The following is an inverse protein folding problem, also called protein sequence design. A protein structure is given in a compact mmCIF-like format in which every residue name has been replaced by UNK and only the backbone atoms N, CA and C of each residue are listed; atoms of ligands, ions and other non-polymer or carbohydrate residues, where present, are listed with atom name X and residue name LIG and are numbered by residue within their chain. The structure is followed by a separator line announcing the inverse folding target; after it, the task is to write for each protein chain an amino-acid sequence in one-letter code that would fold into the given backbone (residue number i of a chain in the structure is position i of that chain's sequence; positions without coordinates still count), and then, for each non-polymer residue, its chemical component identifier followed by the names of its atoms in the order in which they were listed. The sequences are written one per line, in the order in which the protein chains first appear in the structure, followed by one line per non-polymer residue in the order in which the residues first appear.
data_IF_946471210141
#
_entry.id   IF_946471210141
#
_cell.length_a   1.000
_cell.length_b   1.000
_cell.length_c   1.000
_cell.angle_alpha   90.00
_cell.angle_beta   90.00
_cell.angle_gamma   90.00
#
_symmetry.space_group_name_H-M   'P 1'
#
loop_
_entity.id
_entity.type
_entity.pdbx_description
1 polymer ?
#
# COMPACT_ATOMS: atom_id res chain seq x y z
N UNK A 1 59.64 40.83 -12.03
CA UNK A 1 59.24 39.93 -10.84
C UNK A 1 57.51 40.16 -10.76
N UNK A 2 56.99 39.56 -9.77
CA UNK A 2 55.83 39.50 -9.65
C UNK A 2 56.07 40.68 -7.98
N UNK A 3 55.14 41.77 -8.04
CA UNK A 3 54.68 42.97 -7.07
C UNK A 3 53.98 41.77 -6.11
N UNK A 4 54.68 41.66 -4.63
CA UNK A 4 54.16 41.15 -4.01
C UNK A 4 54.04 42.06 -2.69
N UNK A 5 52.65 42.55 -2.42
CA UNK A 5 52.60 43.50 -1.22
C UNK A 5 52.10 43.01 0.19
N UNK A 6 53.00 42.95 0.95
CA UNK A 6 52.59 42.43 2.52
C UNK A 6 52.50 43.49 3.47
N UNK A 7 50.82 43.04 3.63
CA UNK A 7 50.44 44.08 4.88
C UNK A 7 49.98 43.38 6.28
N UNK A 8 50.73 43.61 6.83
CA UNK A 8 50.24 43.32 8.48
C UNK A 8 48.89 43.84 9.31
N UNK A 9 47.75 43.29 9.63
CA UNK A 9 46.67 44.01 9.94
C UNK A 9 46.67 43.29 11.81
N UNK A 10 45.86 44.15 12.88
CA UNK A 10 45.98 43.30 14.13
C UNK A 10 44.47 42.07 13.59
N UNK A 11 45.18 41.06 14.62
CA UNK A 11 44.26 39.69 14.41
C UNK A 11 42.53 40.35 14.24
N UNK A 12 41.79 39.77 13.26
CA UNK A 12 40.31 40.39 13.06
C UNK A 12 39.75 38.84 13.24
N UNK A 13 38.26 39.06 13.80
CA UNK A 13 37.44 38.07 13.81
C UNK A 13 37.25 37.65 12.27
N UNK A 14 36.66 36.17 12.49
CA UNK A 14 36.20 35.49 10.71
C UNK A 14 35.30 36.10 10.36
N UNK A 15 34.07 37.04 11.13
CA UNK A 15 33.08 37.47 10.36
C UNK A 15 33.74 38.75 9.30
N UNK A 16 34.67 39.93 10.00
CA UNK A 16 35.16 40.89 9.52
C UNK A 16 36.06 40.27 8.24
N UNK A 17 37.04 39.27 8.40
CA UNK A 17 37.52 38.80 7.33
C UNK A 17 36.82 38.22 6.45
N UNK A 18 35.43 37.64 6.23
CA UNK A 18 34.91 37.19 5.77
C UNK A 18 33.95 38.20 4.78
N UNK A 19 33.56 39.59 5.54
CA UNK A 19 33.11 40.47 4.96
C UNK A 19 34.21 41.20 4.09
N UNK A 20 35.13 41.58 4.73
CA UNK A 20 36.37 41.67 3.58
C UNK A 20 36.16 41.07 2.47
N UNK A 21 37.02 39.44 2.32
CA UNK A 21 36.70 39.02 1.14
C UNK A 21 35.91 38.98 0.44
N UNK A 22 34.59 39.46 0.46
CA UNK A 22 33.23 39.42 -0.06
C UNK A 22 33.66 40.82 -0.67
N UNK A 23 33.94 41.99 -0.25
CA UNK A 23 33.65 43.30 -0.46
C UNK A 23 34.87 43.48 -1.66
N UNK A 24 36.08 43.06 -1.56
CA UNK A 24 37.25 42.59 -2.19
C UNK A 24 36.39 41.80 -3.70
N UNK A 25 36.12 40.69 -3.46
CA UNK A 25 35.21 40.32 -4.02
C UNK A 25 34.49 40.77 -5.14
N UNK A 26 33.58 42.05 -4.67
CA UNK A 26 32.42 42.62 -5.25
C UNK A 26 32.91 43.59 -6.18
N UNK A 27 34.88 43.73 -6.00
CA UNK A 27 35.39 44.88 -7.00
C UNK A 27 35.86 44.54 -8.46
N UNK A 28 35.49 43.01 -8.27
CA UNK A 28 35.64 41.91 -10.04
C UNK A 28 34.22 41.49 -10.24
N UNK A 29 34.36 41.91 -11.67
CA UNK A 29 33.13 41.15 -12.40
C UNK A 29 33.22 39.61 -12.73
N UNK A 30 32.06 39.19 -12.57
CA UNK A 30 31.53 38.25 -11.71
C UNK A 30 31.78 36.73 -12.61
N UNK A 31 32.36 36.67 -13.70
CA UNK A 31 32.75 35.81 -14.24
C UNK A 31 33.51 35.02 -13.52
N UNK A 32 34.78 35.08 -13.15
CA UNK A 32 35.47 34.27 -13.22
C UNK A 32 37.02 34.24 -11.62
N UNK A 33 35.63 34.41 -10.28
CA UNK A 33 36.71 35.07 -9.03
C UNK A 33 36.88 33.53 -8.14
N UNK A 34 37.74 32.83 -7.78
CA UNK A 34 37.62 31.47 -7.47
C UNK A 34 38.20 32.20 -6.02
N UNK A 35 37.44 31.97 -4.56
CA UNK A 35 37.71 32.64 -3.23
C UNK A 35 37.30 31.02 -2.85
N UNK A 36 38.30 30.74 -2.22
CA UNK A 36 38.55 29.65 -1.23
C UNK A 36 38.71 30.35 0.46
N UNK A 37 38.11 29.58 0.82
CA UNK A 37 39.03 29.77 2.75
C UNK A 37 38.89 28.57 2.52
N UNK A 38 39.94 28.63 3.78
CA UNK A 38 40.94 27.33 4.31
C UNK A 38 40.88 26.89 5.73
N UNK A 39 40.01 26.24 6.15
CA UNK A 39 39.73 26.04 7.45
C UNK A 39 40.87 25.41 8.79
N UNK A 40 40.79 25.41 9.33
CA UNK A 40 41.93 24.84 10.72
C UNK A 40 42.64 23.79 10.18
N UNK A 41 41.64 22.79 9.85
CA UNK A 41 41.80 21.23 9.57
C UNK A 41 41.90 20.95 7.77
N UNK A 42 42.81 21.90 7.42
CA UNK A 42 42.85 22.12 5.93
C UNK A 42 41.50 22.04 4.70
N UNK A 43 40.83 21.83 4.99
CA UNK A 43 39.19 21.65 4.44
C UNK A 43 38.86 23.07 3.33
N UNK A 44 39.24 23.10 2.39
CA UNK A 44 38.57 23.83 1.19
C UNK A 44 37.22 24.29 1.41
N UNK A 45 36.71 25.42 1.98
CA UNK A 45 35.19 25.76 1.73
C UNK A 45 35.04 27.25 0.94
N UNK A 46 34.10 26.83 0.18
CA UNK A 46 33.88 27.63 -1.10
C UNK A 46 33.68 29.26 0.02
N UNK A 47 33.89 30.49 -0.39
CA UNK A 47 33.89 31.81 0.70
C UNK A 47 31.96 31.74 0.61
N UNK A 48 30.83 31.09 -0.19
CA UNK A 48 29.77 31.42 -0.66
C UNK A 48 29.24 30.21 0.38
N UNK A 49 29.81 28.98 0.80
CA UNK A 49 29.18 27.72 1.48
C UNK A 49 29.18 27.83 3.17
N UNK A 50 30.65 29.18 3.40
CA UNK A 50 30.72 29.45 4.86
C UNK A 50 29.38 30.33 5.30
N UNK A 51 28.06 29.55 6.18
CA UNK A 51 27.09 29.81 6.46
C UNK A 51 26.93 31.30 6.95
N UNK A 52 25.80 31.66 7.31
CA UNK A 52 24.81 33.02 7.56
C UNK A 52 26.00 34.06 8.57
N UNK A 53 26.42 35.03 8.79
CA UNK A 53 27.54 35.99 8.90
C UNK A 53 27.54 35.61 10.59
N UNK A 54 26.18 35.46 11.30
CA UNK A 54 26.05 35.33 12.60
C UNK A 54 26.94 34.63 13.20
N UNK A 55 27.22 33.22 12.68
CA UNK A 55 27.60 32.00 13.72
C UNK A 55 29.38 32.22 13.68
N UNK A 56 30.23 33.60 12.84
CA UNK A 56 31.34 33.01 13.10
C UNK A 56 31.87 34.33 13.83
N UNK A 57 30.70 35.21 14.33
CA UNK A 57 31.46 36.02 15.91
C UNK A 57 32.06 35.73 16.69
N UNK A 58 33.50 36.33 16.97
CA UNK A 58 34.10 35.82 18.28
C UNK A 58 35.30 34.59 17.73
N UNK A 59 34.81 33.71 16.53
CA UNK A 59 35.84 32.36 16.15
C UNK A 59 36.84 32.57 15.29
N UNK A 60 38.07 32.10 15.57
CA UNK A 60 39.58 31.96 14.61
C UNK A 60 39.45 30.66 14.32
N UNK A 61 38.63 30.23 13.19
CA UNK A 61 38.68 28.86 12.65
C UNK A 61 39.63 28.99 11.33
N UNK A 62 39.51 30.08 10.74
CA UNK A 62 39.94 30.21 8.90
C UNK A 62 41.71 30.21 9.49
N UNK A 63 42.54 29.67 9.07
CA UNK A 63 43.99 29.63 9.06
C UNK A 63 44.79 30.27 7.60
N UNK A 64 43.82 30.29 6.45
CA UNK A 64 44.23 30.33 5.56
C UNK A 64 42.87 30.70 4.17
N UNK A 65 43.20 31.88 3.84
CA UNK A 65 42.07 32.87 2.82
C UNK A 65 42.67 33.28 1.37
N UNK A 66 42.49 32.11 0.30
CA UNK A 66 42.64 32.74 -0.78
C UNK A 66 41.99 33.24 -1.86
N UNK A 67 41.75 34.65 -2.24
CA UNK A 67 40.76 35.42 -3.23
C UNK A 67 41.59 35.37 -4.34
N UNK A 68 41.54 34.05 -5.73
CA UNK A 68 42.22 34.55 -7.12
C UNK A 68 41.57 35.14 -7.75
N UNK A 69 41.46 35.77 -9.09
CA UNK A 69 40.96 35.97 -10.28
C UNK A 69 42.02 36.05 -11.21
N UNK A 70 41.27 36.04 -12.18
CA UNK A 70 42.08 36.32 -13.64
C UNK A 70 41.84 36.83 -14.58
N UNK A 71 41.83 38.10 -14.73
CA UNK A 71 40.19 38.77 -15.76
C UNK A 71 40.77 39.01 -16.93
N UNK A 72 41.98 38.01 -17.38
CA UNK A 72 41.68 38.12 -18.70
C UNK A 72 43.18 38.09 -19.18
N UNK A 73 44.31 37.84 -20.51
CA UNK A 73 45.83 37.99 -20.58
C UNK A 73 46.33 37.73 -19.52
N UNK A 74 47.21 38.65 -19.14
CA UNK A 74 48.56 38.45 -18.46
C UNK A 74 47.76 38.95 -17.13
N UNK A 75 46.91 39.58 -16.72
CA UNK A 75 46.13 40.39 -15.37
C UNK A 75 45.77 38.97 -14.19
N UNK A 76 46.25 39.18 -13.41
CA UNK A 76 45.64 38.09 -12.36
C UNK A 76 45.91 38.56 -10.84
N UNK A 77 44.73 38.32 -9.66
CA UNK A 77 44.99 39.22 -8.76
C UNK A 77 44.98 38.13 -7.88
N UNK A 78 45.83 37.51 -6.75
CA UNK A 78 45.88 36.72 -5.73
C UNK A 78 45.67 37.89 -4.43
N UNK A 79 44.51 37.87 -3.37
CA UNK A 79 44.96 38.38 -2.24
C UNK A 79 44.60 37.21 -1.26
N UNK A 80 45.81 36.75 -0.54
CA UNK A 80 45.81 35.65 0.52
C UNK A 80 46.24 36.60 1.55
N UNK A 81 45.27 35.85 2.51
CA UNK A 81 44.81 36.15 4.34
C UNK A 81 46.01 34.80 4.43
N UNK A 82 46.67 34.72 5.52
CA UNK A 82 47.26 34.05 6.52
C UNK A 82 47.24 34.41 8.15
N UNK A 83 46.85 33.50 9.14
CA UNK A 83 46.85 33.86 10.43
C UNK A 83 48.63 33.52 10.78
N UNK A 84 48.96 32.58 10.04
CA UNK A 84 50.89 32.32 10.42
C UNK A 84 51.27 33.16 9.21
N UNK A 85 51.79 34.47 9.78
CA UNK A 85 52.64 34.91 8.83
C UNK A 85 54.10 34.16 8.90
N UNK A 86 54.71 34.91 7.21
CA UNK A 86 55.85 34.35 6.88
C UNK A 86 57.22 34.27 8.05
N UNK A 87 56.55 35.28 8.66
CA UNK A 87 57.71 34.90 9.88
C UNK A 87 58.14 34.21 11.07
N UNK A 88 56.51 33.41 11.22
CA UNK A 88 56.26 32.76 12.15
C UNK A 88 54.81 32.71 12.78
N UNK A 89 54.26 32.02 13.26
CA UNK A 89 52.47 32.23 14.18
C UNK A 89 52.60 33.38 15.15
N UNK A 90 51.74 34.69 14.90
CA UNK A 90 51.68 35.44 15.61
C UNK A 90 50.31 35.65 16.47
N UNK A 91 50.62 36.06 17.59
CA UNK A 91 49.59 36.05 18.44
C UNK A 91 48.50 37.39 18.48
N UNK A 92 49.12 38.40 17.84
CA UNK A 92 48.73 40.07 17.63
C UNK A 92 48.28 40.36 16.21
N UNK A 93 48.53 39.83 14.76
CA UNK A 93 48.93 39.76 13.77
C UNK A 93 48.62 38.36 12.83
N UNK A 94 47.40 39.12 11.43
CA UNK A 94 47.28 38.53 10.80
C UNK A 94 48.26 38.75 9.41
N UNK A 95 48.45 38.34 8.04
CA UNK A 95 49.12 38.40 7.10
C UNK A 95 48.11 38.78 6.15
N UNK A 96 48.05 39.95 5.31
CA UNK A 96 47.52 39.70 3.98
C UNK A 96 48.62 40.15 3.13
N UNK A 97 48.85 38.75 2.08
CA UNK A 97 50.01 39.30 0.45
C UNK A 97 48.71 39.20 -0.66
N UNK A 98 49.43 40.52 -0.78
CA UNK A 98 48.21 40.89 -2.85
C UNK A 98 49.55 40.88 -3.48
N UNK A 99 49.31 39.80 -4.03
CA UNK A 99 50.40 39.66 -5.45
C UNK A 99 49.25 40.00 -6.74
N UNK A 100 49.83 41.15 -7.58
CA UNK A 100 49.68 41.37 -8.95
C UNK A 100 50.34 40.62 -9.83
N UNK A 101 49.86 39.74 -10.65
CA UNK A 101 50.70 39.03 -12.12
C UNK A 101 51.87 39.50 -12.65
N UNK A 102 52.30 38.62 -13.51
CA UNK A 102 53.79 39.25 -13.54
C UNK A 102 54.35 40.62 -14.06
N UNK A 103 53.24 40.70 -15.01
CA UNK A 103 53.36 42.07 -15.96
C UNK A 103 52.42 43.43 -14.98
N UNK A 104 53.55 44.04 -14.65
CA UNK A 104 52.90 45.55 -13.42
C UNK A 104 52.59 46.27 -14.90
N UNK A 105 52.93 46.00 -15.94
CA UNK A 105 52.49 47.57 -17.07
C UNK A 105 51.20 47.09 -17.28
N UNK A 106 50.11 45.54 -17.15
CA UNK A 106 49.06 45.11 -17.63
C UNK A 106 48.27 46.03 -16.79
N UNK A 107 48.63 46.47 -15.53
CA UNK A 107 47.88 47.38 -14.45
C UNK A 107 47.46 48.70 -14.76
N UNK A 108 48.17 49.32 -15.56
CA UNK A 108 48.34 50.75 -15.94
C UNK A 108 46.86 51.41 -15.82
N UNK A 109 45.97 50.53 -17.15
CA UNK A 109 44.69 51.11 -17.21
C UNK A 109 43.22 50.64 -15.78
N UNK A 110 44.08 49.65 -14.92
CA UNK A 110 42.83 49.18 -13.96
C UNK A 110 43.49 49.42 -12.59
N UNK A 111 44.01 50.82 -12.45
CA UNK A 111 44.81 51.56 -11.64
C UNK A 111 43.53 51.72 -10.28
N UNK A 112 42.02 51.93 -10.83
CA UNK A 112 41.17 51.86 -9.69
C UNK A 112 40.94 50.84 -8.96
N UNK A 113 40.74 49.94 -9.48
CA UNK A 113 41.10 48.24 -8.55
C UNK A 113 42.15 48.47 -7.70
N UNK A 114 43.57 48.45 -8.21
CA UNK A 114 44.07 48.34 -7.30
C UNK A 114 44.17 49.22 -6.36
N UNK A 115 43.72 50.98 -6.39
CA UNK A 115 43.33 51.69 -5.39
C UNK A 115 42.52 51.43 -4.11
N UNK A 116 40.99 50.22 -5.25
CA UNK A 116 40.38 49.70 -4.28
C UNK A 116 40.34 48.71 -3.36
N UNK A 117 41.30 48.11 -3.76
CA UNK A 117 41.83 46.68 -2.71
C UNK A 117 42.31 47.24 -1.79
N UNK A 118 43.58 48.39 -2.39
CA UNK A 118 44.49 48.70 -1.08
C UNK A 118 43.64 49.86 -0.01
N UNK A 119 42.45 50.51 -0.18
CA UNK A 119 41.49 51.14 0.48
C UNK A 119 41.02 50.19 1.45
N UNK A 120 40.47 48.97 1.04
CA UNK A 120 39.93 48.25 1.55
C UNK A 120 40.58 47.62 2.87
N UNK A 121 41.67 47.26 2.35
CA UNK A 121 42.58 46.83 3.36
C UNK A 121 43.36 47.51 4.09
N UNK A 122 43.13 48.88 4.02
CA UNK A 122 43.86 50.31 4.71
C UNK A 122 42.50 50.46 5.61
N UNK A 123 41.49 50.39 5.29
CA UNK A 123 40.32 50.70 6.29
C UNK A 123 40.48 49.38 7.48
N UNK A 124 40.83 48.24 7.34
CA UNK A 124 41.38 47.04 8.35
C UNK A 124 42.63 48.26 9.39
N UNK A 125 42.40 48.48 11.05
CA UNK A 125 43.15 48.77 11.75
C UNK A 125 44.54 48.48 11.66
N UNK A 126 45.38 48.80 10.75
CA UNK A 126 46.52 49.18 10.62
C UNK A 126 47.14 49.72 11.84
N UNK A 127 48.44 49.03 12.48
CA UNK A 127 48.88 49.77 13.72
C UNK A 127 49.33 50.90 12.88
N UNK A 128 48.54 52.22 13.26
CA UNK A 128 49.27 53.30 12.89
C UNK A 128 50.86 53.53 13.01
N UNK A 129 51.96 53.87 12.70
CA UNK A 129 53.44 53.37 12.63
C UNK A 129 53.16 54.63 13.39
N UNK A 130 53.49 54.31 14.98
CA UNK A 130 53.63 55.20 16.00
C UNK A 130 55.27 56.03 15.69
N UNK A 131 55.60 57.18 14.88
CA UNK A 131 56.17 57.83 14.81
C UNK A 131 56.58 58.97 16.22
N UNK A 132 56.78 58.20 17.53
CA UNK A 132 56.84 59.00 19.00
C UNK A 132 58.00 60.38 18.23
N UNK A 133 56.95 61.48 18.37
CA UNK A 133 57.53 62.90 18.48
C UNK A 133 56.41 63.12 19.71
N UNK A 134 56.70 63.09 20.71
CA UNK A 134 56.59 63.56 22.09
C UNK A 134 56.35 65.09 22.04
N UNK A 135 55.12 65.58 22.63
CA UNK A 135 54.82 66.39 23.47
C UNK A 135 53.05 66.60 23.64
N UNK A 136 52.76 65.89 24.83
CA UNK A 136 51.54 65.26 25.09
C UNK A 136 51.14 66.06 26.52
N UNK A 137 50.66 66.42 26.47
CA UNK A 137 50.12 68.03 27.39
C UNK A 137 48.71 68.70 26.89
N UNK A 138 48.90 69.20 25.71
CA UNK A 138 47.71 69.99 25.09
C UNK A 138 47.20 68.92 24.20
N UNK A 139 47.78 67.66 23.75
CA UNK A 139 46.52 66.71 23.46
C UNK A 139 45.49 66.48 24.31
N UNK A 140 46.34 65.71 25.71
CA UNK A 140 45.86 65.47 26.97
C UNK A 140 44.43 66.31 27.19
N UNK A 141 44.58 67.84 27.37
CA UNK A 141 43.36 69.03 27.80
C UNK A 141 42.47 68.92 26.48
N UNK A 142 42.74 69.08 24.83
CA UNK A 142 41.68 68.92 24.06
C UNK A 142 41.46 67.52 23.91
N UNK A 143 41.50 66.37 24.25
CA UNK A 143 40.92 65.15 24.49
C UNK A 143 40.10 65.25 25.98
N UNK A 144 40.44 66.08 26.71
CA UNK A 144 39.62 66.18 28.17
C UNK A 144 38.76 66.83 27.59
N UNK A 145 38.80 67.94 26.98
CA UNK A 145 37.25 69.16 26.66
C UNK A 145 36.75 68.33 25.55
N UNK A 146 37.34 67.26 24.55
CA UNK A 146 36.78 66.71 23.60
C UNK A 146 35.58 65.33 24.10
N UNK A 147 36.26 64.75 25.41
CA UNK A 147 35.64 64.23 26.02
C UNK A 147 34.45 64.67 26.72
N UNK A 148 34.26 65.80 27.59
CA UNK A 148 32.82 67.02 28.19
C UNK A 148 31.99 66.70 26.63
N UNK A 149 32.17 67.13 26.07
CA UNK A 149 31.16 67.06 24.70
C UNK A 149 31.15 66.25 24.14
N UNK A 150 31.58 65.48 23.84
CA UNK A 150 31.31 63.87 23.88
C UNK A 150 30.51 63.14 24.52
N UNK A 151 30.69 63.45 25.90
CA UNK A 151 30.17 62.81 27.00
C UNK A 151 28.66 63.43 26.72
N UNK A 152 28.44 64.53 26.97
CA UNK A 152 27.11 65.35 26.87
C UNK A 152 26.53 65.02 26.04
N UNK A 153 26.78 64.97 24.48
CA UNK A 153 25.97 64.25 23.33
C UNK A 153 26.01 62.83 23.26
N UNK A 154 26.57 62.15 24.13
CA UNK A 154 26.16 60.57 24.65
C UNK A 154 25.20 60.83 25.27
N UNK A 155 25.15 61.69 26.52
CA UNK A 155 24.26 61.18 27.26
C UNK A 155 22.58 61.59 26.71
N UNK A 156 22.42 62.68 25.84
CA UNK A 156 21.90 63.51 24.96
C UNK A 156 21.06 62.53 24.25
N UNK A 157 22.21 61.43 23.28
CA UNK A 157 22.18 60.47 22.00
C UNK A 157 21.38 59.61 23.27
N UNK A 158 21.95 59.11 24.57
CA UNK A 158 21.56 57.85 25.08
C UNK A 158 19.97 58.32 25.95
N UNK A 159 19.92 59.50 26.14
CA UNK A 159 18.14 59.78 26.45
C UNK A 159 17.40 59.70 25.35
N UNK A 160 17.68 60.12 24.08
CA UNK A 160 16.97 59.98 22.88
C UNK A 160 16.88 58.19 22.83
N UNK A 161 17.65 57.68 22.71
CA UNK A 161 18.00 56.30 22.26
C UNK A 161 16.62 55.60 23.17
N UNK A 162 16.74 55.60 24.14
CA UNK A 162 16.14 55.51 25.79
C UNK A 162 14.63 55.43 25.45
N UNK A 163 14.46 56.48 25.23
CA UNK A 163 13.19 57.53 24.64
C UNK A 163 12.10 56.53 23.48
N UNK A 164 13.60 56.13 22.53
CA UNK A 164 12.85 55.45 21.12
C UNK A 164 13.11 53.93 21.51
N UNK A 165 13.75 53.71 22.76
CA UNK A 165 13.76 52.05 22.48
C UNK A 165 12.36 52.00 23.38
N UNK A 166 11.77 53.00 24.28
CA UNK A 166 10.78 52.17 25.04
C UNK A 166 9.36 52.70 24.07
N UNK A 167 9.59 53.91 23.27
CA UNK A 167 8.31 53.53 22.62
C UNK A 167 7.78 52.53 21.41
N UNK A 168 9.74 51.99 20.61
CA UNK A 168 9.36 50.52 20.30
C UNK A 168 9.15 49.52 20.95
N UNK A 169 9.21 49.58 22.20
CA UNK A 169 8.85 48.27 23.09
C UNK A 169 7.08 48.72 23.35
N UNK A 170 6.49 49.52 23.62
CA UNK A 170 4.73 49.80 23.51
C UNK A 170 4.32 49.64 22.45
N UNK A 171 5.18 49.68 21.19
CA UNK A 171 4.58 49.52 19.71
C UNK A 171 4.44 48.18 19.29
N UNK A 172 6.26 47.17 19.88
CA UNK A 172 6.15 45.92 19.68
C UNK A 172 5.01 45.00 20.77
N UNK A 173 4.79 45.57 21.82
CA UNK A 173 3.62 45.27 22.38
C UNK A 173 2.57 45.01 22.82
N UNK A 174 1.82 46.11 21.55
CA UNK A 174 1.05 46.64 20.84
C UNK A 174 0.57 45.42 19.67
N UNK A 175 1.46 45.38 19.03
CA UNK A 175 1.39 44.45 17.79
C UNK A 175 1.54 43.17 18.13
N UNK A 176 2.00 42.49 19.48
CA UNK A 176 2.34 41.32 19.53
C UNK A 176 0.77 40.51 20.35
N UNK A 177 0.19 42.06 21.19
CA UNK A 177 -1.16 41.91 21.88
C UNK A 177 -2.26 41.99 20.51
N UNK A 178 -1.75 42.45 19.64
CA UNK A 178 -3.43 42.72 18.17
C UNK A 178 -3.03 40.93 17.64
N UNK A 179 -1.57 41.01 17.32
CA UNK A 179 -1.12 39.31 16.24
C UNK A 179 -2.08 37.85 17.20
N UNK A 180 -1.84 38.22 18.63
CA UNK A 180 -2.17 36.92 19.56
C UNK A 180 -3.80 37.27 19.55
N UNK A 181 -4.82 38.08 19.68
CA UNK A 181 -5.60 38.09 19.99
C UNK A 181 -6.37 37.42 18.13
N UNK A 182 -5.57 37.95 17.22
CA UNK A 182 -6.01 37.67 15.75
C UNK A 182 -5.77 35.88 15.35
N UNK A 183 -4.47 35.35 16.48
CA UNK A 183 -4.17 33.79 16.74
C UNK A 183 -5.22 32.85 17.14
N UNK A 184 -5.50 33.83 18.46
CA UNK A 184 -6.59 33.03 19.26
C UNK A 184 -8.32 33.32 18.18
N UNK A 185 -8.24 34.56 17.74
CA UNK A 185 -9.82 34.31 16.92
C UNK A 185 -9.97 33.23 16.09
N UNK A 186 -8.46 33.31 14.72
CA UNK A 186 -8.13 32.16 14.27
C UNK A 186 -8.03 30.42 14.38
N UNK A 187 -7.67 30.51 16.26
CA UNK A 187 -7.62 29.22 16.69
C UNK A 187 -9.05 28.72 16.94
N UNK A 188 -9.91 29.93 17.45
CA UNK A 188 -11.55 29.31 18.05
C UNK A 188 -12.21 29.10 16.72
N UNK A 189 -12.32 29.82 15.82
CA UNK A 189 -12.71 29.49 14.35
C UNK A 189 -12.54 27.69 13.58
N UNK A 190 -11.36 28.19 13.78
CA UNK A 190 -10.74 26.80 13.44
C UNK A 190 -11.34 25.06 14.24
N UNK A 191 -11.59 25.41 15.66
CA UNK A 191 -12.41 24.65 16.86
C UNK A 191 -13.32 24.79 15.95
N UNK A 192 -14.27 25.68 16.03
CA UNK A 192 -15.61 25.68 15.16
C UNK A 192 -16.18 24.86 14.04
N UNK A 193 -14.83 25.26 13.25
CA UNK A 193 -15.26 24.30 12.12
C UNK A 193 -14.64 22.74 12.01
N UNK A 194 -14.04 22.36 12.59
CA UNK A 194 -13.59 20.75 13.32
C UNK A 194 -15.09 20.33 14.05
N UNK A 195 -15.67 20.81 15.01
CA UNK A 195 -16.78 20.83 15.67
C UNK A 195 -17.70 20.22 14.65
N UNK A 196 -18.28 21.48 13.67
CA UNK A 196 -18.70 21.30 12.53
C UNK A 196 -19.31 20.05 11.82
N UNK A 197 -17.46 19.97 11.40
CA UNK A 197 -17.41 18.67 10.46
C UNK A 197 -17.42 17.51 11.14
N UNK A 198 -17.10 17.01 12.34
CA UNK A 198 -17.55 15.94 13.33
C UNK A 198 -18.80 16.01 13.17
N UNK A 199 -19.78 17.40 13.86
CA UNK A 199 -21.19 16.58 13.73
C UNK A 199 -21.93 16.13 12.70
N UNK A 200 -21.66 16.48 10.77
CA UNK A 200 -21.77 15.69 9.66
C UNK A 200 -21.09 14.48 10.02
N UNK A 201 -20.03 14.00 10.09
CA UNK A 201 -19.09 13.21 10.21
C UNK A 201 -19.83 11.92 11.54
N UNK A 202 -20.45 12.76 11.78
CA UNK A 202 -21.04 11.15 12.96
C UNK A 202 -22.25 11.03 12.27
N UNK A 203 -22.72 11.82 11.51
CA UNK A 203 -24.40 11.91 10.73
C UNK A 203 -23.85 10.76 9.58
N UNK A 204 -22.51 10.86 8.88
CA UNK A 204 -22.49 10.18 7.95
C UNK A 204 -21.80 8.48 8.27
N UNK A 205 -21.02 8.45 9.18
CA UNK A 205 -20.72 7.28 10.36
C UNK A 205 -21.70 6.43 10.04
N UNK A 206 -22.84 6.94 11.45
CA UNK A 206 -23.85 5.98 11.44
C UNK A 206 -24.44 5.17 10.32
N UNK A 207 -24.73 5.74 8.88
CA UNK A 207 -25.28 5.26 7.42
C UNK A 207 -23.95 4.47 7.40
N UNK A 208 -23.13 4.75 7.51
CA UNK A 208 -21.98 3.82 6.37
C UNK A 208 -22.02 2.48 7.18
N UNK A 209 -21.30 2.97 8.42
CA UNK A 209 -21.70 1.16 9.70
C UNK A 209 -22.33 0.79 9.17
N UNK A 210 -24.12 1.09 9.43
CA UNK A 210 -24.67 0.25 9.26
C UNK A 210 -24.75 -0.48 7.75
N UNK A 211 -24.77 0.55 6.31
CA UNK A 211 -24.41 -0.61 5.47
C UNK A 211 -23.42 -1.66 5.29
N UNK A 212 -21.80 -1.28 6.07
CA UNK A 212 -21.26 -2.33 6.27
C UNK A 212 -21.67 -3.11 7.03
N UNK A 213 -22.68 -3.32 7.87
CA UNK A 213 -23.05 -4.49 8.97
C UNK A 213 -24.02 -5.11 8.03
N UNK A 214 -25.14 -4.60 7.73
CA UNK A 214 -26.03 -4.93 6.31
C UNK A 214 -25.28 -5.97 5.18
N UNK A 215 -24.22 -5.44 4.58
CA UNK A 215 -23.31 -5.85 3.51
C UNK A 215 -22.42 -7.32 4.44
N UNK A 216 -22.27 -7.00 5.90
CA UNK A 216 -21.27 -8.24 6.36
C UNK A 216 -22.31 -9.29 6.57
N UNK A 217 -23.50 -9.17 6.79
CA UNK A 217 -24.67 -10.20 7.31
C UNK A 217 -25.34 -10.99 6.24
N UNK A 218 -25.05 -9.78 5.08
CA UNK A 218 -25.77 -10.57 3.51
C UNK A 218 -24.47 -10.92 3.13
N UNK A 219 -23.41 -11.13 3.32
CA UNK A 219 -22.11 -11.89 2.70
C UNK A 219 -21.76 -12.83 3.92
N UNK A 220 -21.69 -12.85 4.93
CA UNK A 220 -22.39 -14.00 6.05
C UNK A 220 -23.49 -15.05 5.90
N UNK A 221 -24.52 -14.55 6.15
CA UNK A 221 -25.71 -15.18 5.60
C UNK A 221 -25.94 -16.19 4.39
N UNK A 222 -25.16 -15.43 3.12
CA UNK A 222 -25.13 -15.89 2.01
C UNK A 222 -23.98 -17.23 2.02
N UNK A 223 -22.88 -17.13 2.09
CA UNK A 223 -21.52 -17.68 2.56
C UNK A 223 -21.69 -19.05 3.70
N UNK A 224 -22.94 -19.03 4.55
CA UNK A 224 -23.65 -19.77 5.57
C UNK A 224 -24.71 -20.43 4.65
N UNK A 225 -25.18 -20.12 3.99
CA UNK A 225 -26.78 -20.54 2.91
C UNK A 225 -25.69 -21.66 2.07
N UNK A 226 -25.00 -20.99 1.77
CA UNK A 226 -24.34 -21.41 0.36
C UNK A 226 -23.05 -23.11 1.12
N UNK A 227 -22.48 -22.68 2.37
CA UNK A 227 -21.89 -23.95 2.72
C UNK A 227 -23.07 -24.78 3.40
N UNK A 228 -24.38 -24.35 4.14
CA UNK A 228 -25.31 -25.95 4.21
C UNK A 228 -25.79 -26.18 2.90
N UNK A 229 -26.24 -25.53 1.65
CA UNK A 229 -26.62 -26.26 0.55
C UNK A 229 -25.85 -26.78 -0.04
N UNK A 230 -24.46 -26.44 -0.35
CA UNK A 230 -23.01 -27.05 -1.00
C UNK A 230 -22.41 -27.95 0.50
N UNK A 231 -23.02 -28.96 1.27
CA UNK A 231 -22.02 -29.04 2.04
C UNK A 231 -20.90 -30.50 1.37
N UNK A 232 -19.74 -30.15 1.33
CA UNK A 232 -19.07 -30.50 0.37
C UNK A 232 -18.98 -31.83 0.53
N UNK A 233 -19.00 -32.84 1.90
CA UNK A 233 -19.65 -34.15 1.44
C UNK A 233 -21.10 -34.50 0.83
N UNK A 234 -22.31 -34.02 1.07
CA UNK A 234 -23.34 -33.89 0.04
C UNK A 234 -22.75 -33.76 -1.58
N UNK A 235 -22.33 -33.10 -1.52
CA UNK A 235 -21.55 -32.70 -3.03
C UNK A 235 -20.78 -33.68 -3.46
N UNK A 236 -19.57 -34.12 -2.54
CA UNK A 236 -18.80 -35.55 -3.14
C UNK A 236 -19.55 -36.39 -3.04
N UNK A 237 -20.81 -36.76 -2.36
CA UNK A 237 -21.95 -38.19 -2.45
C UNK A 237 -22.30 -38.16 -3.66
N UNK A 238 -22.86 -36.69 -4.55
CA UNK A 238 -23.97 -36.55 -5.16
C UNK A 238 -22.63 -37.01 -6.59
N UNK A 239 -21.56 -36.26 -6.30
CA UNK A 239 -20.59 -36.69 -7.68
C UNK A 239 -20.51 -37.97 -8.00
N UNK A 240 -20.15 -38.90 -6.60
CA UNK A 240 -19.89 -40.03 -6.32
C UNK A 240 -20.85 -41.23 -7.18
N UNK A 241 -22.10 -41.11 -7.38
CA UNK A 241 -23.43 -42.30 -7.46
C UNK A 241 -23.59 -41.78 -8.89
N UNK A 242 -23.02 -40.35 -9.58
CA UNK A 242 -22.64 -39.53 -10.86
C UNK A 242 -21.66 -40.76 -11.57
N UNK A 243 -20.97 -40.59 -10.85
CA UNK A 243 -18.99 -41.43 -11.61
C UNK A 243 -19.51 -42.57 -11.02
N UNK A 244 -20.33 -43.15 -10.35
CA UNK A 244 -20.25 -44.53 -10.24
C UNK A 244 -21.12 -44.92 -11.53
N UNK A 245 -22.51 -44.42 -12.09
CA UNK A 245 -23.59 -45.07 -12.91
C UNK A 245 -22.26 -45.03 -14.43
N UNK A 246 -21.11 -43.55 -14.23
CA UNK A 246 -20.81 -43.31 -15.47
C UNK A 246 -19.50 -44.72 -15.71
N UNK A 247 -18.92 -45.07 -14.40
CA UNK A 247 -17.98 -46.18 -14.69
C UNK A 247 -18.68 -47.93 -15.44
N UNK A 248 -19.93 -47.94 -14.41
CA UNK A 248 -21.09 -48.80 -15.05
C UNK A 248 -21.03 -48.99 -16.04
N UNK A 249 -21.81 -47.73 -16.69
CA UNK A 249 -22.16 -47.92 -18.21
C UNK A 249 -20.61 -48.09 -19.36
N UNK A 250 -19.28 -47.50 -18.80
CA UNK A 250 -18.17 -48.09 -19.67
C UNK A 250 -17.96 -49.72 -18.97
N UNK A 251 -18.27 -50.03 -18.25
CA UNK A 251 -17.93 -51.29 -17.76
C UNK A 251 -18.77 -52.26 -18.71
N UNK A 252 -19.96 -51.70 -18.61
CA UNK A 252 -21.00 -52.76 -19.23
C UNK A 252 -20.76 -52.90 -21.09
N UNK A 253 -20.87 -51.60 -21.49
CA UNK A 253 -20.05 -51.30 -22.76
C UNK A 253 -18.78 -52.25 -23.07
N UNK A 254 -17.98 -52.31 -22.45
CA UNK A 254 -16.54 -53.01 -22.69
C UNK A 254 -16.76 -54.83 -22.54
N UNK A 255 -17.82 -55.14 -21.62
CA UNK A 255 -18.31 -56.25 -21.72
C UNK A 255 -19.01 -56.53 -22.93
N UNK A 256 -19.54 -55.49 -23.21
CA UNK A 256 -20.57 -55.51 -24.59
C UNK A 256 -19.36 -55.60 -25.78
N UNK A 257 -18.34 -54.77 -25.79
CA UNK A 257 -17.39 -54.81 -27.25
C UNK A 257 -16.97 -56.35 -26.76
N UNK A 258 -16.47 -56.86 -25.72
CA UNK A 258 -15.40 -58.50 -25.81
C UNK A 258 -16.08 -59.07 -26.07
N UNK A 259 -17.48 -59.26 -25.60
CA UNK A 259 -18.30 -60.86 -25.77
C UNK A 259 -18.99 -60.47 -27.55
N UNK A 260 -18.86 -59.08 -27.97
CA UNK A 260 -18.94 -58.99 -29.59
C UNK A 260 -17.41 -59.41 -30.85
N UNK A 261 -16.43 -59.04 -29.90
CA UNK A 261 -15.24 -59.29 -30.48
C UNK A 261 -15.01 -61.05 -30.21
N UNK A 262 -15.48 -61.52 -28.92
CA UNK A 262 -15.42 -62.96 -29.33
C UNK A 262 -16.04 -63.44 -30.43
N UNK A 263 -17.04 -62.95 -30.46
CA UNK A 263 -17.75 -63.84 -31.32
C UNK A 263 -17.20 -63.82 -33.11
N UNK A 264 -16.97 -62.53 -33.30
CA UNK A 264 -16.15 -62.28 -34.42
C UNK A 264 -14.98 -63.32 -34.96
N UNK A 265 -14.08 -63.38 -33.50
CA UNK A 265 -12.93 -64.13 -33.39
C UNK A 265 -13.36 -66.25 -33.62
N UNK A 266 -14.39 -66.28 -32.79
CA UNK A 266 -14.80 -67.79 -33.21
C UNK A 266 -15.31 -67.41 -35.10
N UNK A 267 -15.35 -67.03 -34.99
CA UNK A 267 -16.26 -67.45 -36.96
C UNK A 267 -14.99 -67.35 -37.62
N UNK A 268 -13.82 -66.56 -37.56
CA UNK A 268 -12.36 -67.41 -38.16
C UNK A 268 -11.58 -68.17 -37.37
N UNK A 269 -11.94 -68.78 -36.32
CA UNK A 269 -11.54 -69.90 -36.11
C UNK A 269 -12.50 -70.87 -36.32
N UNK A 270 -13.91 -71.02 -36.66
CA UNK A 270 -14.72 -72.14 -37.34
C UNK A 270 -14.24 -72.42 -38.56
N UNK A 271 -13.75 -70.79 -39.71
CA UNK A 271 -13.36 -71.46 -40.76
C UNK A 271 -11.88 -71.96 -40.85
N UNK A 272 -11.05 -71.77 -40.09
CA UNK A 272 -9.86 -72.36 -39.75
C UNK A 272 -9.95 -73.88 -39.49
N UNK A 273 -10.79 -74.19 -38.53
CA UNK A 273 -11.08 -75.55 -38.33
C UNK A 273 -11.58 -76.39 -39.22
N UNK A 274 -12.79 -75.80 -40.16
CA UNK A 274 -13.20 -76.20 -41.37
C UNK A 274 -12.02 -76.55 -41.88
N UNK A 275 -11.27 -75.64 -42.49
CA UNK A 275 -9.93 -75.80 -43.37
C UNK A 275 -9.43 -76.82 -43.07
N UNK A 276 -8.52 -76.50 -41.90
CA UNK A 276 -7.95 -77.78 -41.30
C UNK A 276 -8.39 -79.49 -41.19
N UNK A 277 -9.79 -79.43 -41.01
CA UNK A 277 -10.34 -80.43 -40.61
C UNK A 277 -10.69 -81.15 -43.04
N UNK A 278 -10.86 -80.02 -43.52
CA UNK A 278 -10.74 -80.40 -44.66
C UNK A 278 -9.52 -80.93 -45.39
N UNK A 279 -8.23 -81.07 -44.78
CA UNK A 279 -7.16 -80.77 -45.03
C UNK A 279 -6.85 -82.38 -44.33
N UNK A 280 -7.14 -82.75 -43.29
CA UNK A 280 -7.07 -84.38 -42.83
C UNK A 280 -7.98 -85.40 -43.30
N UNK A 281 -9.03 -85.60 -43.86
CA UNK A 281 -9.66 -86.54 -44.47
C UNK A 281 -10.08 -86.68 -45.59
N UNK A 282 -9.63 -87.31 -46.70
CA UNK A 282 -10.44 -87.23 -48.16
C UNK A 282 -11.00 -88.89 -48.15
N UNK A 283 -11.24 -89.70 -47.12
CA UNK A 283 -11.34 -90.97 -47.13
C UNK A 283 -12.21 -91.61 -46.16
N UNK A 284 -12.55 -91.41 -44.89
CA UNK A 284 -13.80 -92.28 -44.30
C UNK A 284 -14.76 -91.41 -43.26
N UNK A 285 -14.77 -89.93 -43.98
CA UNK A 285 -15.86 -89.90 -42.79
C UNK A 285 -16.94 -89.65 -42.90
N UNK A 286 -17.43 -91.02 -42.26
CA UNK A 286 -19.37 -91.63 -42.29
C UNK A 286 -20.10 -90.27 -42.08
N UNK A 287 -21.26 -90.27 -42.73
CA UNK A 287 -22.17 -89.31 -43.04
C UNK A 287 -22.81 -88.64 -41.75
N UNK A 288 -23.01 -89.30 -40.68
CA UNK A 288 -24.22 -88.76 -39.66
C UNK A 288 -23.35 -87.73 -38.36
N UNK A 289 -22.20 -88.06 -38.19
CA UNK A 289 -21.91 -87.13 -36.59
C UNK A 289 -21.56 -85.85 -36.49
N UNK A 290 -20.90 -85.03 -38.08
CA UNK A 290 -20.38 -83.92 -37.79
C UNK A 290 -21.88 -82.59 -37.45
N UNK A 291 -22.97 -83.16 -37.90
CA UNK A 291 -23.95 -82.11 -37.42
C UNK A 291 -24.15 -82.28 -36.07
N UNK A 292 -23.98 -83.08 -35.26
CA UNK A 292 -24.52 -83.15 -33.67
C UNK A 292 -22.94 -82.16 -33.03
N UNK A 293 -22.59 -82.79 -33.68
CA UNK A 293 -20.72 -81.97 -33.02
C UNK A 293 -20.76 -80.28 -32.97
N UNK A 294 -20.97 -79.80 -34.45
CA UNK A 294 -20.97 -78.57 -35.14
C UNK A 294 -22.71 -78.17 -34.27
N UNK A 295 -23.57 -78.70 -34.19
CA UNK A 295 -24.55 -77.86 -33.35
C UNK A 295 -24.46 -77.56 -32.02
N UNK A 296 -24.04 -78.66 -31.02
CA UNK A 296 -23.76 -78.47 -29.53
C UNK A 296 -23.24 -77.32 -29.18
N UNK A 297 -21.74 -77.49 -30.20
CA UNK A 297 -20.67 -76.50 -29.84
C UNK A 297 -21.00 -75.19 -30.29
N UNK A 298 -21.55 -74.93 -31.36
CA UNK A 298 -21.52 -73.70 -31.81
C UNK A 298 -23.11 -72.88 -31.19
N UNK A 299 -24.14 -73.78 -31.19
CA UNK A 299 -25.56 -72.89 -30.57
C UNK A 299 -24.96 -72.72 -29.21
N UNK A 300 -24.99 -73.38 -28.45
CA UNK A 300 -25.02 -73.34 -27.00
C UNK A 300 -23.60 -72.27 -26.37
N UNK A 301 -22.91 -72.13 -27.19
CA UNK A 301 -21.80 -71.03 -26.91
C UNK A 301 -22.31 -69.37 -27.56
N UNK A 302 -22.68 -69.47 -28.85
CA UNK A 302 -22.72 -68.29 -29.68
C UNK A 302 -24.26 -67.43 -28.91
N UNK A 303 -25.45 -68.16 -28.85
CA UNK A 303 -26.36 -68.02 -27.87
C UNK A 303 -26.20 -66.76 -26.90
N UNK A 304 -24.95 -67.48 -26.08
CA UNK A 304 -24.83 -66.85 -24.52
C UNK A 304 -24.02 -65.88 -25.04
N UNK A 305 -23.40 -65.32 -25.89
CA UNK A 305 -22.55 -64.12 -26.41
C UNK A 305 -23.40 -63.35 -26.75
N UNK A 306 -24.29 -63.77 -27.46
CA UNK A 306 -25.56 -62.58 -28.06
C UNK A 306 -26.22 -61.92 -26.96
N UNK A 307 -27.07 -63.02 -25.79
CA UNK A 307 -27.72 -62.81 -24.89
C UNK A 307 -26.82 -61.32 -23.67
N UNK A 308 -25.58 -62.26 -23.38
CA UNK A 308 -24.98 -61.35 -22.59
C UNK A 308 -24.36 -59.99 -23.15
N UNK A 309 -24.03 -60.16 -24.38
CA UNK A 309 -23.70 -58.76 -25.28
C UNK A 309 -24.80 -57.20 -25.58
N UNK A 310 -26.41 -58.02 -25.73
CA UNK A 310 -27.75 -57.40 -26.09
C UNK A 310 -27.92 -56.98 -24.21
N UNK A 311 -27.61 -57.84 -23.54
CA UNK A 311 -27.81 -57.22 -22.35
C UNK A 311 -27.08 -56.38 -21.39
N UNK A 312 -25.57 -56.48 -21.69
CA UNK A 312 -24.91 -55.46 -21.52
C UNK A 312 -25.04 -54.03 -22.38
N UNK A 313 -25.39 -53.88 -23.44
CA UNK A 313 -25.74 -53.05 -23.95
C UNK A 313 -27.03 -52.72 -23.47
N UNK A 314 -28.03 -52.94 -23.48
CA UNK A 314 -29.06 -51.75 -22.63
C UNK A 314 -29.06 -52.01 -21.24
N UNK A 315 -28.17 -52.38 -20.39
CA UNK A 315 -27.83 -52.26 -18.87
C UNK A 315 -26.48 -50.74 -19.23
N UNK A 316 -25.86 -50.38 -20.49
CA UNK A 316 -25.36 -49.46 -20.45
C UNK A 316 -25.57 -48.14 -21.11
N UNK A 317 -26.86 -48.07 -21.95
CA UNK A 317 -27.82 -47.53 -21.78
C UNK A 317 -28.70 -46.99 -21.09
N UNK A 318 -29.12 -48.07 -20.34
CA UNK A 318 -29.96 -47.45 -19.06
C UNK A 318 -29.07 -46.92 -17.63
N UNK A 319 -27.67 -46.82 -17.71
CA UNK A 319 -26.76 -46.34 -16.79
C UNK A 319 -26.63 -44.76 -17.35
N UNK A 320 -26.46 -44.90 -18.53
CA UNK A 320 -26.15 -43.53 -19.28
C UNK A 320 -27.35 -42.63 -18.74
N UNK A 321 -28.70 -42.79 -19.19
CA UNK A 321 -29.85 -42.54 -19.50
C UNK A 321 -29.92 -41.99 -17.68
N UNK A 322 -29.65 -42.59 -16.85
CA UNK A 322 -29.85 -42.37 -15.77
C UNK A 322 -28.91 -41.48 -15.21
N UNK A 323 -27.65 -41.63 -15.61
CA UNK A 323 -26.62 -40.79 -15.55
C UNK A 323 -27.02 -39.23 -16.32
N UNK A 324 -27.29 -39.18 -17.07
CA UNK A 324 -27.89 -37.86 -17.70
C UNK A 324 -29.06 -36.91 -16.89
N UNK A 325 -29.72 -38.04 -16.33
CA UNK A 325 -31.47 -37.46 -15.55
C UNK A 325 -30.56 -37.21 -14.28
N UNK A 326 -29.71 -37.85 -13.64
CA UNK A 326 -29.40 -37.48 -11.95
C UNK A 326 -28.56 -35.81 -12.48
N UNK A 327 -27.34 -35.65 -13.56
CA UNK A 327 -27.08 -34.59 -13.96
C UNK A 327 -28.10 -33.27 -14.00
N UNK A 328 -29.35 -33.55 -14.94
CA UNK A 328 -30.21 -32.46 -14.84
C UNK A 328 -30.40 -32.25 -13.46
N UNK A 329 -30.94 -33.28 -13.20
CA UNK A 329 -31.77 -33.04 -11.35
C UNK A 329 -30.67 -31.78 -10.87
N UNK A 330 -29.27 -33.09 -10.61
CA UNK A 330 -28.33 -31.39 -10.09
C UNK A 330 -28.46 -30.30 -10.01
N UNK A 331 -28.33 -30.36 -11.60
CA UNK A 331 -28.17 -28.47 -12.06
C UNK A 331 -29.12 -27.98 -11.45
N UNK A 332 -30.24 -28.30 -12.08
CA UNK A 332 -31.59 -28.04 -11.76
C UNK A 332 -31.56 -27.54 -9.88
N UNK A 333 -31.38 -28.48 -9.12
CA UNK A 333 -31.47 -28.07 -7.78
C UNK A 333 -30.37 -27.28 -7.88
N UNK A 334 -29.03 -26.69 -7.92
CA UNK A 334 -28.13 -26.11 -8.02
C UNK A 334 -28.99 -24.55 -8.23
N UNK A 335 -29.87 -24.51 -9.26
CA UNK A 335 -30.44 -23.18 -10.09
C UNK A 335 -31.36 -23.15 -9.08
N UNK A 336 -31.87 -23.98 -9.02
CA UNK A 336 -33.56 -23.21 -7.31
C UNK A 336 -32.39 -22.94 -6.05
N UNK A 337 -31.54 -23.61 -5.56
CA UNK A 337 -30.80 -22.59 -4.50
C UNK A 337 -29.86 -21.73 -4.90
N UNK A 338 -29.49 -21.11 -6.02
CA UNK A 338 -29.21 -19.85 -6.52
C UNK A 338 -30.30 -18.90 -6.53
N UNK A 339 -31.03 -19.24 -7.05
CA UNK A 339 -32.39 -18.15 -7.13
C UNK A 339 -33.13 -17.78 -5.63
N UNK A 340 -33.07 -19.12 -4.34
CA UNK A 340 -33.25 -18.93 -3.20
C UNK A 340 -32.83 -17.83 -2.73
N UNK A 341 -31.27 -18.24 -3.04
CA UNK A 341 -30.22 -16.84 -2.75
C UNK A 341 -30.25 -15.06 -3.02
N UNK A 342 -31.06 -15.55 -4.02
CA UNK A 342 -30.97 -14.05 -5.10
C UNK A 342 -31.85 -13.27 -4.40
N UNK A 343 -33.45 -14.21 -4.13
CA UNK A 343 -34.62 -14.03 -3.60
C UNK A 343 -34.51 -13.28 -2.12
N UNK A 344 -33.88 -13.90 -0.90
CA UNK A 344 -33.44 -13.86 -0.03
C UNK A 344 -32.20 -12.50 0.62
N UNK A 345 -31.55 -12.10 -0.68
CA UNK A 345 -30.67 -10.83 -0.66
C UNK A 345 -31.35 -9.99 -1.10
N UNK A 346 -32.14 -10.08 -2.12
CA UNK A 346 -33.68 -9.33 -2.58
C UNK A 346 -34.68 -8.71 -1.66
N UNK A 347 -34.68 -9.76 -0.27
CA UNK A 347 -35.51 -9.83 0.55
C UNK A 347 -34.75 -8.46 1.80
N UNK A 348 -33.63 -9.05 2.13
CA UNK A 348 -32.44 -8.49 2.95
C UNK A 348 -32.39 -7.00 2.04
N UNK A 349 -32.22 -6.54 1.27
CA UNK A 349 -32.15 -5.16 0.83
C UNK A 349 -33.05 -4.44 0.78
N UNK A 350 -34.32 -5.34 0.24
CA UNK A 350 -35.82 -4.73 0.88
C UNK A 350 -36.09 -4.34 2.33
N UNK A 351 -35.78 -5.35 3.05
CA UNK A 351 -35.82 -5.04 4.63
C UNK A 351 -34.95 -4.04 5.42
N UNK A 352 -34.19 -4.28 4.83
CA UNK A 352 -32.87 -2.54 4.95
C UNK A 352 -33.40 -1.29 4.62
N UNK A 353 -34.15 -1.34 2.86
CA UNK A 353 -34.74 0.20 3.21
C UNK A 353 -36.21 0.42 3.69
N UNK A 354 -36.66 -0.48 4.15
CA UNK A 354 -38.33 -0.38 5.07
C UNK A 354 -37.64 -0.25 6.42
N UNK A 355 -36.44 -0.67 7.05
CA UNK A 355 -36.07 -0.25 8.52
C UNK A 355 -35.41 0.93 8.46
N UNK A 356 -34.68 1.49 7.33
CA UNK A 356 -33.92 2.89 7.03
C UNK A 356 -35.35 4.11 6.67
N UNK A 357 -36.34 3.90 6.06
CA UNK A 357 -37.28 4.71 6.31
C UNK A 357 -38.17 4.94 7.67
N UNK A 358 -38.57 3.71 7.79
CA UNK A 358 -39.24 4.14 9.14
C UNK A 358 -38.17 4.81 10.67
N UNK A 359 -36.69 4.74 10.39
CA UNK A 359 -35.93 5.15 11.33
C UNK A 359 -36.42 6.84 11.05
N UNK A 360 -36.09 7.06 9.10
CA UNK A 360 -36.08 8.53 9.06
C UNK A 360 -37.25 9.13 9.17
N UNK A 361 -38.35 8.73 9.24
CA UNK A 361 -39.66 9.22 9.43
C UNK A 361 -39.72 9.64 11.06
N UNK A 362 -39.36 8.61 11.51
CA UNK A 362 -39.20 8.85 13.32
C UNK A 362 -38.36 9.79 13.62
N UNK A 363 -37.17 10.13 12.83
CA UNK A 363 -36.29 11.21 13.73
C UNK A 363 -36.55 12.50 12.84
N UNK A 364 -37.53 12.33 11.32
CA UNK A 364 -37.58 13.75 10.74
C UNK A 364 -38.89 14.20 11.34
N UNK A 365 -39.81 13.39 11.92
CA UNK A 365 -41.21 13.88 11.68
C UNK A 365 -42.03 13.62 13.33
N UNK A 366 -41.08 12.54 13.73
CA UNK A 366 -41.58 12.34 15.53
C UNK A 366 -43.08 11.63 15.46
N UNK A 367 -43.10 11.38 14.38
CA UNK A 367 -44.62 10.48 14.06
C UNK A 367 -44.63 9.16 14.00
N UNK A 368 -45.21 8.01 14.20
CA UNK A 368 -45.72 6.84 14.31
C UNK A 368 -45.82 6.49 12.87
N UNK A 369 -44.87 5.45 12.20
CA UNK A 369 -45.36 5.34 10.68
C UNK A 369 -46.94 4.10 10.87
N UNK A 370 -47.78 4.56 10.10
CA UNK A 370 -48.88 3.77 9.77
C UNK A 370 -48.45 1.97 9.61
N UNK A 371 -49.43 1.58 10.52
CA UNK A 371 -49.02 -0.18 10.78
C UNK A 371 -49.29 -0.52 9.18
N UNK A 372 -50.66 -0.15 8.67
CA UNK A 372 -51.11 -0.70 7.06
C UNK A 372 -49.60 -0.50 6.34
N UNK A 373 -48.70 0.54 6.58
CA UNK A 373 -47.93 0.61 5.09
C UNK A 373 -46.77 -0.18 5.65
N UNK A 374 -46.64 -0.54 7.09
CA UNK A 374 -45.64 -1.68 7.46
C UNK A 374 -45.86 -2.83 7.20
N UNK A 375 -47.31 -3.46 7.22
CA UNK A 375 -48.27 -4.19 6.62
C UNK A 375 -47.46 -4.36 5.18
N UNK A 376 -47.96 -3.72 4.77
CA UNK A 376 -47.82 -3.46 2.94
C UNK A 376 -46.54 -3.95 2.61
N UNK A 377 -45.27 -3.30 3.14
CA UNK A 377 -44.03 -3.25 2.53
C UNK A 377 -43.09 -4.81 3.02
N UNK A 378 -43.49 -5.20 4.30
CA UNK A 378 -43.07 -6.72 5.16
C UNK A 378 -43.91 -7.84 4.70
N UNK A 379 -45.11 -7.43 3.66
CA UNK A 379 -45.64 -8.62 3.62
C UNK A 379 -44.84 -9.37 1.86
N UNK A 380 -44.65 -10.69 2.00
CA UNK A 380 -44.16 -11.89 1.04
C UNK A 380 -42.86 -11.13 1.51
N UNK A 381 -41.98 -11.14 2.71
CA UNK A 381 -40.63 -10.59 2.82
C UNK A 381 -40.62 -11.81 3.80
N UNK A 382 -39.23 -12.70 2.82
CA UNK A 382 -38.80 -14.37 3.08
C UNK A 382 -39.84 -15.10 3.13
N UNK A 383 -40.59 -14.56 2.45
CA UNK A 383 -41.96 -15.99 2.31
C UNK A 383 -40.78 -16.31 1.10
N UNK A 384 -40.42 -17.38 1.39
CA UNK A 384 -40.81 -18.94 0.25
C UNK A 384 -41.39 -19.04 0.02
N UNK A 385 -41.67 -19.16 -2.11
CA UNK A 385 -43.03 -19.28 -2.46
C UNK A 385 -43.04 -21.09 -2.48
N UNK A 386 -43.93 -21.58 -1.42
CA UNK A 386 -44.59 -22.34 -1.11
C UNK A 386 -43.37 -23.70 -1.25
N UNK A 387 -42.52 -24.31 -0.67
CA UNK A 387 -42.46 -25.61 -0.47
C UNK A 387 -43.43 -26.37 0.54
N UNK A 388 -44.41 -25.63 0.54
CA UNK A 388 -45.68 -25.93 0.39
C UNK A 388 -46.76 -26.80 -0.29
N UNK A 389 -46.28 -27.88 -1.45
CA UNK A 389 -47.29 -27.95 -2.31
C UNK A 389 -46.67 -29.31 -3.17
N UNK A 390 -45.24 -29.47 -2.76
CA UNK A 390 -44.13 -30.40 -3.66
C UNK A 390 -43.60 -31.16 -2.31
N UNK A 391 -43.63 -31.16 -1.29
CA UNK A 391 -43.32 -32.05 -0.29
C UNK A 391 -44.81 -32.49 1.11
N UNK A 392 -45.45 -33.50 0.24
CA UNK A 392 -46.01 -34.44 0.81
C UNK A 392 -45.99 -35.49 0.37
N UNK A 393 -44.92 -36.02 0.04
CA UNK A 393 -44.64 -37.23 -0.11
C UNK A 393 -43.39 -37.90 1.00
N UNK A 394 -44.21 -39.07 1.31
CA UNK A 394 -43.51 -39.15 3.40
C UNK A 394 -42.07 -39.88 2.76
N UNK A 395 -41.97 -40.13 1.57
CA UNK A 395 -40.78 -40.08 1.07
C UNK A 395 -39.19 -39.18 1.07
N UNK A 396 -39.61 -38.11 1.32
CA UNK A 396 -39.17 -36.72 1.49
C UNK A 396 -38.73 -36.33 2.11
N UNK A 397 -40.16 -36.30 3.64
CA UNK A 397 -39.90 -36.52 4.87
C UNK A 397 -38.97 -37.48 5.45
N UNK A 398 -39.01 -38.61 4.50
CA UNK A 398 -37.92 -39.42 5.40
C UNK A 398 -36.76 -39.28 4.64
N UNK A 399 -36.41 -38.87 3.68
CA UNK A 399 -34.77 -38.29 2.98
C UNK A 399 -34.70 -37.22 3.73
N UNK A 400 -35.37 -36.12 4.69
CA UNK A 400 -34.74 -35.12 5.58
C UNK A 400 -34.56 -35.76 6.46
N UNK A 401 -35.25 -36.48 7.15
CA UNK A 401 -34.58 -37.32 8.40
C UNK A 401 -33.89 -38.14 8.32
N UNK A 402 -33.56 -38.87 7.12
CA UNK A 402 -32.44 -40.10 6.72
C UNK A 402 -31.11 -39.02 6.60
N UNK A 403 -31.31 -37.22 6.19
CA UNK A 403 -30.60 -36.72 6.36
C UNK A 403 -29.48 -36.39 7.92
N UNK A 404 -29.85 -36.63 8.48
CA UNK A 404 -29.90 -36.43 9.81
C UNK A 404 -29.19 -37.57 10.50
N UNK A 405 -29.20 -38.62 9.57
CA UNK A 405 -28.65 -39.76 10.25
C UNK A 405 -29.46 -41.00 11.22
N UNK A 406 -29.89 -40.91 11.22
CA UNK A 406 -31.26 -42.05 11.68
C UNK A 406 -31.57 -42.92 11.00
N UNK A 407 -31.33 -44.40 11.00
CA UNK A 407 -31.71 -45.39 10.72
C UNK A 407 -33.06 -46.08 11.21
N UNK A 408 -33.98 -45.49 10.91
CA UNK A 408 -35.77 -45.78 11.22
C UNK A 408 -36.00 -47.31 10.54
N UNK A 409 -35.30 -48.36 11.46
CA UNK A 409 -36.17 -49.50 11.07
C UNK A 409 -37.95 -50.04 11.52
N UNK A 410 -38.70 -50.13 10.45
CA UNK A 410 -39.89 -50.38 10.69
C UNK A 410 -40.02 -51.61 10.61
N UNK A 411 -40.26 -52.94 11.31
CA UNK A 411 -40.66 -54.02 11.28
C UNK A 411 -42.32 -54.29 11.54
N UNK A 412 -42.68 -55.70 11.69
CA UNK A 412 -44.01 -55.77 12.38
C UNK A 412 -43.90 -55.68 13.62
N UNK A 413 -43.03 -55.76 14.74
CA UNK A 413 -42.89 -55.34 16.16
C UNK A 413 -42.92 -53.80 16.28
N UNK A 414 -43.01 -53.35 15.84
CA UNK A 414 -43.01 -51.38 15.51
C UNK A 414 -41.80 -51.08 15.13
N UNK A 415 -41.96 -49.48 15.47
CA UNK A 415 -40.92 -48.86 15.00
C UNK A 415 -39.49 -48.74 15.43
N UNK A 416 -38.74 -49.18 15.27
CA UNK A 416 -37.26 -49.45 16.25
C UNK A 416 -36.55 -47.97 15.57
N UNK A 417 -36.00 -47.37 16.61
CA UNK A 417 -34.95 -46.14 16.16
C UNK A 417 -33.61 -46.74 16.61
N UNK A 418 -33.00 -47.02 15.91
CA UNK A 418 -31.48 -46.88 16.04
C UNK A 418 -30.65 -45.86 15.86
N UNK A 419 -30.39 -44.97 16.61
CA UNK A 419 -29.31 -43.66 16.77
C UNK A 419 -28.16 -44.66 17.08
N UNK A 420 -27.40 -43.99 15.97
CA UNK A 420 -25.90 -44.69 15.41
C UNK A 420 -25.03 -43.77 16.40
N UNK A 421 -24.23 -44.45 17.30
CA UNK A 421 -23.71 -44.28 18.42
C UNK A 421 -22.45 -42.81 18.34
N UNK A 422 -22.11 -42.37 17.27
CA UNK A 422 -21.24 -41.29 16.30
C UNK A 422 -22.35 -40.00 16.42
N UNK A 423 -23.68 -40.46 15.95
CA UNK A 423 -24.97 -39.68 16.33
C UNK A 423 -24.98 -38.89 17.54
N UNK A 424 -25.14 -39.52 18.35
CA UNK A 424 -25.32 -39.93 19.63
C UNK A 424 -24.19 -38.99 20.50
N UNK A 425 -22.70 -39.10 20.48
CA UNK A 425 -21.93 -38.69 20.61
C UNK A 425 -22.17 -37.18 20.39
N UNK A 426 -22.46 -36.62 19.06
CA UNK A 426 -22.24 -35.40 18.91
C UNK A 426 -23.57 -34.68 19.17
N UNK A 427 -25.08 -35.25 19.69
CA UNK A 427 -25.82 -34.21 20.25
C UNK A 427 -25.62 -34.76 21.66
N UNK A 428 -24.26 -35.33 23.00
CA UNK A 428 -23.97 -34.83 23.47
C UNK A 428 -23.26 -34.55 23.95
N UNK A 429 -22.22 -33.84 22.94
CA UNK A 429 -21.24 -33.25 23.13
C UNK A 429 -22.03 -31.47 22.72
N UNK A 430 -22.85 -31.39 21.91
CA UNK A 430 -23.54 -30.16 21.78
C UNK A 430 -24.49 -29.93 22.94
N UNK A 431 -25.19 -30.70 23.70
CA UNK A 431 -26.05 -30.67 24.79
C UNK A 431 -24.89 -29.88 25.72
N UNK A 432 -23.57 -30.40 25.84
CA UNK A 432 -22.80 -30.23 27.14
C UNK A 432 -22.09 -28.68 26.72
N UNK A 433 -22.33 -28.21 25.56
CA UNK A 433 -21.65 -27.09 25.48
C UNK A 433 -22.66 -26.03 25.47
N UNK A 434 -24.20 -26.40 25.84
CA UNK A 434 -25.22 -25.27 26.09
C UNK A 434 -25.81 -25.25 27.40
N UNK A 435 -25.25 -26.27 28.43
CA UNK A 435 -24.89 -26.28 29.41
C UNK A 435 -23.32 -25.35 29.92
#
# INVERSE_FOLDING_TARGET
MAANFVIQVHKIDDQVLVTTLQSIKELFPEEKVNCNVSLVQGLNTRLQDVGDETELIGRYAFQLGVLSTNLGGDQSVSVSFSRTPSSGPSAKYDEFTVSYGRDVSSWEDDKDIVAAVHAILGALDVPGGAESTGEDNDTLRQQILGFGAAHKQMLASLNKSVVDAEQRRIEAQAEFEEAEKKRSEKLAEALAEIEREREQLKLESYRSERRNMLQSLSSGATNDLRKTLTAPAAARASWGVFAASLVLAVFAGLLAFTSISQLDMNSVDAKGMIAFLNEISPEKAQENDWNLVLDSSMFATNWYLIARSSLASLVAIGALIYAANWLRGYYNAIQQANRDIEQFNADLVRAGWVIETILEVKHEHDADVPEAWIQGVTNGLFERPNAQEQASGPTEALRMLMGYGVSLSVGPDGTKMDVSEKSAKKISNDAKKVT
#
